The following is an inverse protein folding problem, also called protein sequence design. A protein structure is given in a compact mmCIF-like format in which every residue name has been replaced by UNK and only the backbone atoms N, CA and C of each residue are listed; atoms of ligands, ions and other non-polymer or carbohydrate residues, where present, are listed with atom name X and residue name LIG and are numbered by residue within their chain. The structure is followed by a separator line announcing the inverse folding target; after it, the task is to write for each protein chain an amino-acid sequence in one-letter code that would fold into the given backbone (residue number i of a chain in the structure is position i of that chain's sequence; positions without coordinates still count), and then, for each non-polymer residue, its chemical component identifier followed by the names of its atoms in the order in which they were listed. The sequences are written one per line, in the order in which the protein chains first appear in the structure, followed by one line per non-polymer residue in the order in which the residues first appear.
data_IF_670441805803
#
_entry.id   IF_670441805803
#
_cell.length_a   1.000
_cell.length_b   1.000
_cell.length_c   1.000
_cell.angle_alpha   90.00
_cell.angle_beta   90.00
_cell.angle_gamma   90.00
#
_symmetry.space_group_name_H-M   'P 1'
#
loop_
_entity.id
_entity.type
_entity.pdbx_description
1 polymer ?
#
# COMPACT_ATOMS: atom_id res chain seq x y z
N UNK A 1 -0.30 0.05 19.47
CA UNK A 1 -0.26 1.03 20.87
C UNK A 1 -1.63 1.22 20.67
N UNK A 2 -1.98 0.88 22.25
CA UNK A 2 -3.55 1.67 22.85
C UNK A 2 -3.47 2.74 23.37
N UNK A 3 -4.03 3.75 23.14
CA UNK A 3 -4.31 5.49 24.78
C UNK A 3 -5.56 5.62 24.43
N UNK A 4 -5.78 6.02 25.86
CA UNK A 4 -7.19 6.85 25.89
C UNK A 4 -7.02 8.32 26.91
N UNK A 5 -7.49 9.39 26.22
CA UNK A 5 -7.27 10.53 27.38
C UNK A 5 -5.50 10.82 26.93
N UNK A 6 -5.17 10.57 25.66
CA UNK A 6 -3.53 11.15 25.08
C UNK A 6 -2.15 10.44 26.42
N UNK A 7 -2.50 9.35 26.52
CA UNK A 7 -1.79 8.33 27.62
C UNK A 7 -1.68 7.01 26.82
N UNK A 8 -0.81 6.76 26.80
CA UNK A 8 -0.45 5.03 26.18
C UNK A 8 -1.03 4.49 27.53
N UNK A 9 -2.04 3.37 27.46
CA UNK A 9 -2.58 2.09 27.91
C UNK A 9 -1.42 0.92 28.41
N UNK A 10 -1.30 0.44 26.61
CA UNK A 10 -0.36 -0.64 26.63
C UNK A 10 0.44 -0.74 25.25
N UNK A 11 1.14 -1.31 25.33
CA UNK A 11 2.07 -1.58 24.06
C UNK A 11 2.08 -3.28 23.28
N UNK A 12 2.02 -3.42 22.07
CA UNK A 12 2.00 -5.01 21.80
C UNK A 12 2.86 -5.09 20.20
N UNK A 13 3.78 -5.80 19.91
CA UNK A 13 4.48 -6.11 18.47
C UNK A 13 4.52 -7.81 18.45
N UNK A 14 4.72 -7.67 17.21
CA UNK A 14 4.95 -9.06 16.56
C UNK A 14 5.86 -9.81 17.07
N UNK A 15 5.66 -10.80 17.52
CA UNK A 15 6.97 -11.71 18.07
C UNK A 15 6.90 -11.94 19.81
N UNK A 16 6.36 -10.53 20.29
CA UNK A 16 6.51 -10.80 21.74
C UNK A 16 5.76 -11.95 22.55
N UNK A 17 4.66 -12.64 21.60
CA UNK A 17 4.01 -13.88 21.75
C UNK A 17 3.92 -14.78 20.95
N UNK A 18 4.22 -16.15 21.00
CA UNK A 18 4.76 -16.76 19.83
C UNK A 18 2.99 -17.25 19.34
N UNK A 19 3.22 -16.62 18.08
CA UNK A 19 1.78 -17.14 17.24
C UNK A 19 0.69 -16.12 17.62
N UNK A 20 0.76 -15.03 18.51
CA UNK A 20 -0.11 -14.10 18.43
C UNK A 20 0.12 -12.24 17.71
N UNK A 21 -0.98 -12.03 17.55
CA UNK A 21 -1.00 -10.88 16.83
C UNK A 21 -0.73 -9.51 18.12
N UNK A 22 0.37 -8.59 17.37
CA UNK A 22 0.29 -7.71 18.02
C UNK A 22 -0.96 -7.03 19.13
N UNK A 23 -2.19 -6.54 18.42
CA UNK A 23 -3.60 -6.05 18.78
C UNK A 23 -3.67 -6.81 19.81
N UNK A 24 -4.31 -8.01 19.92
CA UNK A 24 -3.89 -9.47 20.72
C UNK A 24 -2.91 -8.76 22.04
N UNK A 25 -1.99 -8.97 21.93
CA UNK A 25 -1.46 -8.89 23.07
C UNK A 25 -1.15 -7.88 24.01
N UNK A 26 -1.40 -6.36 23.00
CA UNK A 26 -1.98 -4.86 23.24
C UNK A 26 -3.25 -5.12 24.69
N UNK A 27 -4.36 -5.84 23.79
CA UNK A 27 -5.37 -6.00 24.89
C UNK A 27 -5.22 -6.54 26.03
N UNK A 28 -4.99 -7.86 25.91
CA UNK A 28 -4.77 -8.83 26.92
C UNK A 28 -4.14 -8.52 27.91
N UNK A 29 -3.15 -7.27 27.90
CA UNK A 29 -2.18 -6.44 29.19
C UNK A 29 -3.30 -5.42 29.70
N UNK A 30 -4.50 -5.54 29.58
CA UNK A 30 -5.35 -4.12 30.02
C UNK A 30 -6.75 -4.62 30.76
N UNK A 31 -7.16 -4.85 31.93
CA UNK A 31 -8.54 -4.90 32.10
C UNK A 31 -9.38 -4.01 30.81
N UNK A 32 -11.02 -4.61 30.88
CA UNK A 32 -11.66 -4.61 30.46
C UNK A 32 -12.35 -2.92 30.11
N UNK A 33 -12.14 -2.44 31.72
CA UNK A 33 -12.32 -0.98 31.72
C UNK A 33 -11.82 0.10 30.95
N UNK A 34 -10.51 -0.44 30.91
CA UNK A 34 -8.97 0.11 30.71
C UNK A 34 -9.34 0.35 29.01
N UNK A 35 -10.13 -0.76 28.39
CA UNK A 35 -9.96 -0.87 26.96
C UNK A 35 -11.32 -0.20 26.64
N UNK A 36 -12.61 0.07 27.08
CA UNK A 36 -13.27 0.45 26.75
C UNK A 36 -13.69 1.65 26.52
N UNK A 37 -13.56 2.65 25.53
CA UNK A 37 -13.34 3.88 24.74
C UNK A 37 -12.09 4.20 24.37
N UNK A 38 -10.88 3.24 24.46
CA UNK A 38 -9.73 3.61 24.26
C UNK A 38 -9.66 3.54 22.71
N UNK A 39 -8.41 4.36 21.87
CA UNK A 39 -8.51 4.10 20.51
C UNK A 39 -6.85 3.10 20.66
N UNK A 40 -7.07 2.17 19.43
CA UNK A 40 -5.61 1.61 19.30
C UNK A 40 -5.14 2.04 17.74
N UNK A 41 -3.86 1.67 17.97
CA UNK A 41 -2.51 2.44 16.70
C UNK A 41 -1.98 1.00 15.99
N UNK A 42 -2.61 0.77 15.15
CA UNK A 42 -1.88 -0.53 14.61
C UNK A 42 -1.14 -0.35 13.08
N UNK A 43 -0.26 -0.70 12.92
CA UNK A 43 0.88 -0.46 11.59
C UNK A 43 0.41 -1.08 10.90
N UNK A 44 -0.30 -2.28 10.84
CA UNK A 44 -1.13 -3.07 9.30
C UNK A 44 -2.11 -3.21 10.08
N UNK A 45 -3.08 -3.11 8.89
CA UNK A 45 -5.04 -3.74 9.10
C UNK A 45 -5.12 -4.93 9.87
N UNK A 46 -6.15 -4.70 11.03
CA UNK A 46 -6.36 -5.38 11.97
C UNK A 46 -7.32 -6.62 11.23
N UNK A 47 -6.30 -8.00 11.50
CA UNK A 47 -7.07 -9.44 10.52
C UNK A 47 -8.23 -9.51 10.51
N UNK A 48 -9.15 -10.38 10.05
CA UNK A 48 -10.41 -10.83 9.55
C UNK A 48 -10.44 -12.74 9.64
N UNK A 49 -11.32 -13.30 10.46
CA UNK A 49 -11.06 -14.38 9.93
C UNK A 49 -11.61 -15.07 8.54
N UNK A 50 -10.98 -15.37 8.30
CA UNK A 50 -11.34 -16.39 6.84
C UNK A 50 -11.91 -17.61 6.44
N UNK A 51 -12.02 -18.43 7.89
CA UNK A 51 -12.70 -19.97 8.12
C UNK A 51 -13.87 -19.23 9.45
N UNK A 52 -15.18 -19.85 9.30
CA UNK A 52 -15.52 -19.75 10.24
C UNK A 52 -15.93 -20.80 11.51
N UNK A 53 -14.30 -21.35 11.37
CA UNK A 53 -13.74 -22.62 12.44
C UNK A 53 -12.49 -22.28 12.64
N UNK A 54 -12.31 -21.08 12.54
CA UNK A 54 -11.17 -20.28 13.49
C UNK A 54 -10.55 -20.69 15.00
N UNK A 55 -9.78 -21.03 15.26
CA UNK A 55 -9.90 -21.59 16.21
C UNK A 55 -9.60 -20.33 17.40
N UNK A 56 -9.05 -18.89 17.09
CA UNK A 56 -9.01 -17.57 17.60
C UNK A 56 -9.66 -17.42 16.79
N UNK A 57 -10.82 -15.94 17.48
CA UNK A 57 -10.81 -14.81 17.28
C UNK A 57 -9.91 -13.87 16.44
N UNK A 58 -10.67 -13.50 15.61
CA UNK A 58 -9.87 -12.09 14.36
C UNK A 58 -9.53 -10.66 15.53
N UNK A 59 -8.01 -10.59 14.79
CA UNK A 59 -8.06 -8.85 15.79
C UNK A 59 -9.21 -8.10 15.48
N UNK A 60 -9.81 -7.99 14.32
CA UNK A 60 -11.19 -6.89 14.21
C UNK A 60 -12.02 -7.14 14.97
N UNK A 61 -12.63 -8.45 15.24
CA UNK A 61 -13.86 -9.27 16.52
C UNK A 61 -13.55 -8.64 17.47
N UNK A 62 -12.13 -9.15 18.50
CA UNK A 62 -11.40 -8.82 19.64
C UNK A 62 -11.42 -7.11 19.88
N UNK A 63 -10.94 -6.72 19.02
CA UNK A 63 -11.17 -4.83 19.04
C UNK A 63 -12.64 -4.79 19.08
N UNK A 64 -13.62 -5.29 18.41
CA UNK A 64 -15.05 -4.63 18.27
C UNK A 64 -15.81 -5.65 20.22
N UNK A 65 -15.25 -6.46 20.46
CA UNK A 65 -15.62 -7.52 21.44
C UNK A 65 -15.24 -6.24 22.74
N UNK A 66 -13.85 -5.51 22.63
CA UNK A 66 -13.07 -4.93 23.94
C UNK A 66 -13.63 -3.63 24.25
N UNK A 67 -15.03 -3.23 23.41
CA UNK A 67 -15.66 -1.92 23.13
C UNK A 67 -14.54 -0.76 22.97
N UNK A 68 -13.63 -1.06 22.01
CA UNK A 68 -12.67 0.01 21.80
C UNK A 68 -13.48 0.75 20.55
N UNK A 69 -13.11 2.31 20.57
CA UNK A 69 -13.85 3.07 20.21
C UNK A 69 -13.49 3.73 19.08
N UNK A 70 -11.96 3.54 18.45
CA UNK A 70 -11.17 4.23 17.62
C UNK A 70 -9.75 3.44 17.45
N UNK A 71 -9.76 2.97 15.76
CA UNK A 71 -8.81 2.53 15.18
C UNK A 71 -7.90 3.35 14.39
N UNK A 72 -6.38 3.40 14.06
CA UNK A 72 -5.70 4.19 13.63
C UNK A 72 -4.97 3.51 12.99
N UNK A 73 -5.19 3.41 11.64
CA UNK A 73 -4.81 2.11 10.58
C UNK A 73 -3.05 2.75 9.91
N UNK A 74 -1.92 2.14 10.02
CA UNK A 74 -1.07 2.44 9.37
C UNK A 74 -1.03 1.76 7.97
N UNK A 75 -1.39 0.61 7.52
CA UNK A 75 -1.24 0.35 5.95
C UNK A 75 -1.96 -0.31 6.42
N UNK A 76 -2.88 -1.07 4.93
CA UNK A 76 -3.70 -2.50 4.66
C UNK A 76 -3.13 -2.97 4.34
N UNK A 77 -3.82 -4.32 4.69
CA UNK A 77 -3.12 -5.28 4.41
C UNK A 77 -2.67 -5.73 3.00
N UNK A 78 -1.31 -5.99 2.25
CA UNK A 78 -1.15 -6.15 1.46
C UNK A 78 -1.77 -7.36 0.41
N UNK A 79 -2.58 -8.29 1.35
CA UNK A 79 -3.13 -9.68 0.77
C UNK A 79 -4.27 -9.51 0.17
N UNK A 80 -4.03 -8.87 -0.66
CA UNK A 80 -5.50 -9.23 -1.79
C UNK A 80 -6.69 -9.93 -1.42
N UNK A 81 -6.74 -11.01 -1.02
CA UNK A 81 -7.62 -11.99 -0.26
C UNK A 81 -8.23 -10.91 1.18
N UNK A 82 -7.76 -10.77 1.79
CA UNK A 82 -8.25 -9.81 3.44
C UNK A 82 -8.57 -8.04 2.87
N UNK A 83 -7.77 -7.94 2.14
CA UNK A 83 -7.27 -5.92 1.87
C UNK A 83 -8.77 -5.52 2.17
N UNK A 84 -8.78 -4.40 3.07
CA UNK A 84 -9.70 -3.60 3.55
C UNK A 84 -10.71 -4.16 3.84
N UNK A 85 -11.07 -5.64 4.51
CA UNK A 85 -12.14 -6.60 4.90
C UNK A 85 -11.94 -6.15 6.58
N UNK A 86 -10.49 -6.04 7.01
CA UNK A 86 -10.90 -5.22 8.71
C UNK A 86 -11.20 -4.23 8.69
N UNK A 87 -10.91 -3.15 7.84
CA UNK A 87 -11.18 -1.41 7.70
C UNK A 87 -12.85 -1.58 7.86
N UNK A 88 -13.26 -2.52 6.71
CA UNK A 88 -14.97 -2.13 6.29
C UNK A 88 -15.35 -2.96 7.78
N UNK A 89 -14.80 -4.05 8.23
CA UNK A 89 -15.85 -4.79 9.84
C UNK A 89 -15.92 -3.80 10.48
N UNK A 90 -14.49 -3.00 11.07
CA UNK A 90 -15.12 -2.02 12.35
C UNK A 90 -15.79 -1.18 11.77
N UNK A 91 -15.39 -0.36 10.32
CA UNK A 91 -16.94 1.09 10.01
C UNK A 91 -18.08 0.05 10.57
N UNK A 92 -18.65 -0.86 9.55
CA UNK A 92 -19.47 -1.54 10.26
C UNK A 92 -20.06 -1.94 11.30
N UNK A 93 -19.44 -1.76 12.55
CA UNK A 93 -19.79 -1.91 13.72
C UNK A 93 -19.38 -0.70 14.79
N UNK A 94 -19.37 0.62 13.96
CA UNK A 94 -19.04 2.01 14.24
C UNK A 94 -18.00 2.19 15.31
N UNK A 95 -17.05 1.62 14.58
CA UNK A 95 -15.36 2.04 15.38
C UNK A 95 -15.20 2.96 14.30
N UNK A 96 -15.02 4.13 14.76
CA UNK A 96 -14.05 5.32 14.06
C UNK A 96 -12.52 4.60 13.90
N UNK A 97 -12.59 5.12 12.59
CA UNK A 97 -11.59 4.31 11.71
C UNK A 97 -10.44 5.70 10.67
N UNK A 98 -9.60 5.77 11.00
CA UNK A 98 -8.38 6.49 10.44
C UNK A 98 -7.31 6.03 10.05
N UNK A 99 -6.52 6.71 9.10
CA UNK A 99 -5.33 6.25 8.81
C UNK A 99 -4.27 7.65 9.49
N UNK A 100 -2.68 6.95 10.03
CA UNK A 100 -1.87 7.56 9.83
C UNK A 100 -1.13 8.60 8.92
N UNK A 101 -0.66 9.49 9.58
CA UNK A 101 -0.48 10.78 8.69
C UNK A 101 0.60 9.89 7.25
N UNK A 102 0.65 10.28 6.13
CA UNK A 102 1.41 10.32 4.76
C UNK A 102 3.01 9.32 5.04
N UNK A 103 3.09 10.77 6.09
CA UNK A 103 4.77 10.30 6.26
C UNK A 103 5.09 9.37 7.09
N UNK A 104 3.93 9.09 7.96
CA UNK A 104 4.30 7.63 8.84
C UNK A 104 3.58 6.23 8.08
N UNK A 105 2.92 6.34 7.11
CA UNK A 105 2.88 5.24 6.48
C UNK A 105 3.77 4.84 5.54
N UNK A 106 4.17 6.39 4.94
CA UNK A 106 5.48 5.58 3.73
C UNK A 106 6.49 5.49 4.91
N UNK A 107 6.67 5.19 6.02
CA UNK A 107 7.55 4.60 6.96
C UNK A 107 7.49 3.19 7.27
N UNK A 108 6.41 3.20 7.61
CA UNK A 108 5.68 1.82 8.13
C UNK A 108 6.02 0.56 6.86
N UNK A 109 5.57 1.32 5.78
CA UNK A 109 5.75 0.57 4.55
C UNK A 109 7.23 0.67 4.21
N UNK A 110 8.37 1.25 4.19
CA UNK A 110 9.42 1.30 3.98
C UNK A 110 10.08 -0.24 5.01
N UNK A 111 9.87 -0.01 6.04
CA UNK A 111 10.15 -1.19 7.54
C UNK A 111 9.72 -2.42 7.00
N UNK A 112 8.51 -2.62 6.74
CA UNK A 112 7.72 -3.57 6.33
C UNK A 112 8.18 -4.64 4.86
N UNK A 113 9.06 -4.35 4.04
CA UNK A 113 8.86 -4.18 2.75
C UNK A 113 9.97 -5.45 2.60
N UNK A 114 10.21 -5.89 3.81
CA UNK A 114 11.18 -7.62 3.56
C UNK A 114 9.96 -8.53 3.87
N UNK A 115 8.57 -8.27 4.02
CA UNK A 115 7.81 -9.19 4.16
C UNK A 115 6.94 -9.55 3.16
N UNK A 116 6.44 -8.45 2.18
CA UNK A 116 6.27 -8.96 1.03
C UNK A 116 6.45 -8.10 -0.17
N UNK A 117 6.80 -9.50 -1.56
CA UNK A 117 7.07 -8.53 -2.86
C UNK A 117 5.99 -7.56 -3.57
N UNK A 118 4.77 -7.25 -2.72
CA UNK A 118 4.35 -6.17 -2.94
C UNK A 118 3.77 -5.48 -2.67
N UNK A 119 4.39 -3.95 -3.16
CA UNK A 119 3.86 -2.39 -2.55
C UNK A 119 2.90 -1.99 -2.82
N UNK A 120 1.94 -1.51 -2.56
CA UNK A 120 1.09 -0.49 -2.49
C UNK A 120 1.48 1.25 -2.43
N UNK A 121 0.82 1.62 -3.56
CA UNK A 121 0.78 3.52 -3.51
C UNK A 121 -0.33 3.68 -3.76
N UNK A 122 -0.61 4.93 -3.79
CA UNK A 122 -1.91 5.80 -3.51
C UNK A 122 -1.45 7.26 -4.29
N UNK A 123 -2.79 7.51 -5.50
CA UNK A 123 -2.65 8.75 -5.84
C UNK A 123 -1.88 9.27 -6.40
N UNK A 124 -0.75 9.92 -5.82
CA UNK A 124 0.24 10.49 -6.29
C UNK A 124 1.58 10.39 -5.42
N UNK A 125 2.55 10.63 -5.88
CA UNK A 125 4.27 10.43 -4.77
C UNK A 125 4.93 10.32 -5.46
N UNK A 126 6.26 10.58 -4.60
CA UNK A 126 7.77 9.97 -5.24
C UNK A 126 8.11 8.50 -4.04
N UNK A 127 8.75 7.94 -4.71
CA UNK A 127 9.69 6.92 -3.62
C UNK A 127 10.79 6.12 -4.41
N UNK A 128 11.91 6.00 -3.35
CA UNK A 128 12.41 5.63 -3.87
C UNK A 128 12.63 3.75 -3.24
N UNK A 129 13.10 2.74 -4.17
CA UNK A 129 12.39 1.43 -4.07
C UNK A 129 13.64 0.67 -5.04
N UNK A 130 14.24 -0.51 -4.26
CA UNK A 130 15.27 -1.60 -4.56
C UNK A 130 15.02 -2.08 -5.63
N UNK A 131 15.56 -2.13 -6.98
CA UNK A 131 15.20 -2.86 -7.90
C UNK A 131 16.61 -4.31 -7.97
N UNK A 132 15.42 -5.21 -8.19
CA UNK A 132 16.68 -6.81 -7.89
C UNK A 132 16.10 -7.08 -9.32
N UNK A 133 17.05 -8.37 -10.00
CA UNK A 133 16.72 -9.20 -11.23
C UNK A 133 15.56 -9.76 -11.16
N UNK A 134 14.82 -10.37 -10.36
CA UNK A 134 13.61 -10.97 -9.92
C UNK A 134 12.28 -9.94 -10.34
N UNK A 135 12.69 -8.31 -10.53
CA UNK A 135 11.56 -7.64 -10.80
C UNK A 135 10.83 -7.46 -9.28
N UNK A 136 10.72 -6.43 -9.02
CA UNK A 136 9.55 -5.57 -7.88
C UNK A 136 7.98 -5.14 -8.54
N UNK A 137 6.86 -5.84 -8.08
CA UNK A 137 5.65 -6.07 -8.16
C UNK A 137 4.99 -4.10 -7.10
N UNK A 138 4.51 -3.46 -7.80
CA UNK A 138 3.78 -2.50 -6.86
C UNK A 138 2.51 -2.35 -7.43
N UNK A 139 1.35 -1.75 -6.50
CA UNK A 139 0.19 -1.92 -6.74
C UNK A 139 -0.03 -0.47 -6.95
N UNK A 140 -0.51 0.45 -7.94
CA UNK A 140 -0.83 1.42 -7.91
C UNK A 140 -1.94 1.76 -7.65
N UNK A 141 -2.87 2.47 -6.75
CA UNK A 141 -4.23 2.42 -6.52
C UNK A 141 -4.66 4.38 -6.58
N UNK A 142 -6.08 3.96 -7.16
CA UNK A 142 -6.31 5.41 -6.96
C UNK A 142 -6.94 6.03 -5.42
N UNK A 143 -7.15 5.59 -4.75
CA UNK A 143 -7.11 6.00 -3.22
C UNK A 143 -7.18 4.67 -2.20
N UNK A 144 -6.79 5.19 -0.99
CA UNK A 144 -6.59 4.01 0.17
C UNK A 144 -8.17 2.89 0.06
N UNK A 145 -8.97 3.34 -0.27
CA UNK A 145 -10.23 2.97 -0.58
C UNK A 145 -10.78 2.36 -1.70
N UNK A 146 -10.18 2.21 -2.75
CA UNK A 146 -10.33 2.07 -4.10
C UNK A 146 -9.61 0.66 -4.42
N UNK A 147 -10.29 -0.48 -4.39
CA UNK A 147 -9.63 -1.57 -5.11
C UNK A 147 -9.27 -1.82 -6.05
N UNK A 148 -9.34 -1.04 -7.00
CA UNK A 148 -8.59 -0.73 -8.18
C UNK A 148 -7.14 -0.80 -8.13
N UNK A 149 -6.82 -1.68 -8.55
CA UNK A 149 -5.17 -1.57 -8.78
C UNK A 149 -4.46 -1.76 -10.25
N UNK A 150 -3.18 -0.79 -10.30
CA UNK A 150 -2.65 -1.36 -11.24
C UNK A 150 -1.18 -1.72 -10.96
N UNK A 151 -0.81 -2.71 -11.21
CA UNK A 151 0.52 -3.78 -10.86
C UNK A 151 1.35 -2.99 -12.04
N UNK A 152 2.49 -2.48 -11.37
CA UNK A 152 3.66 -2.26 -11.85
C UNK A 152 4.86 -2.86 -11.46
N UNK A 153 5.82 -2.92 -12.29
CA UNK A 153 6.63 -3.86 -12.09
C UNK A 153 7.91 -3.33 -12.88
N UNK A 154 9.58 -3.08 -12.31
CA UNK A 154 10.54 -2.49 -12.54
C UNK A 154 11.24 -3.46 -12.72
N UNK A 155 12.37 -3.79 -13.36
CA UNK A 155 13.14 -4.97 -13.62
C UNK A 155 14.54 -4.02 -14.33
N UNK A 156 15.54 -4.44 -13.75
CA UNK A 156 17.15 -4.06 -14.03
C UNK A 156 17.31 -4.84 -14.98
N UNK A 157 18.22 -4.46 -16.40
CA UNK A 157 18.92 -5.09 -17.08
C UNK A 157 20.20 -5.13 -17.11
N UNK A 158 20.90 -6.52 -16.72
CA UNK A 158 22.31 -6.64 -16.79
C UNK A 158 23.46 -5.92 -17.87
N UNK A 159 22.65 -6.33 -18.76
CA UNK A 159 23.10 -5.72 -20.02
C UNK A 159 22.96 -4.71 -20.48
N UNK A 160 22.49 -3.59 -19.41
CA UNK A 160 21.85 -2.17 -20.25
C UNK A 160 22.36 -1.30 -19.10
N UNK A 161 23.15 -0.61 -18.62
CA UNK A 161 23.82 0.47 -17.79
C UNK A 161 22.62 1.56 -18.12
N UNK A 162 21.83 2.16 -16.88
CA UNK A 162 21.39 3.37 -16.85
C UNK A 162 19.74 3.12 -17.45
N UNK A 163 19.15 1.84 -17.58
CA UNK A 163 18.07 1.22 -17.81
C UNK A 163 16.88 0.65 -17.12
N UNK A 164 15.86 0.56 -17.05
CA UNK A 164 15.15 -0.19 -16.23
C UNK A 164 13.88 -0.38 -17.23
N UNK A 165 13.47 -1.29 -17.37
CA UNK A 165 11.83 -2.17 -17.53
C UNK A 165 11.14 -1.79 -16.82
N UNK A 166 10.45 -1.03 -16.84
CA UNK A 166 8.84 -0.91 -17.01
C UNK A 166 7.81 -1.81 -17.29
N UNK A 167 7.14 -2.34 -16.44
CA UNK A 167 5.92 -2.96 -17.20
C UNK A 167 4.42 -3.46 -16.45
N UNK A 168 3.57 -4.11 -16.84
CA UNK A 168 2.22 -4.31 -15.74
C UNK A 168 1.81 -5.57 -16.36
N UNK A 169 1.20 -6.22 -15.60
CA UNK A 169 0.99 -7.72 -15.71
C UNK A 169 -0.98 -7.27 -16.24
N UNK A 170 -1.33 -6.67 -16.35
CA UNK A 170 -2.80 -6.28 -16.48
C UNK A 170 -2.85 -4.67 -17.10
N UNK A 171 -2.00 -4.50 -17.60
CA UNK A 171 -2.09 -2.95 -18.44
C UNK A 171 -1.11 -3.04 -19.71
N UNK A 172 -1.10 -2.07 -20.44
CA UNK A 172 -0.47 -1.73 -21.15
C UNK A 172 0.49 0.05 -20.91
N UNK A 173 1.94 -0.23 -21.20
CA UNK A 173 2.48 0.20 -20.91
C UNK A 173 3.33 1.62 -22.39
N UNK A 174 3.32 2.80 -22.19
CA UNK A 174 3.70 3.74 -23.55
C UNK A 174 4.57 5.10 -22.45
N UNK A 175 5.78 5.20 -23.38
CA UNK A 175 6.40 6.29 -22.59
C UNK A 175 6.05 7.19 -23.53
N UNK A 176 5.93 8.17 -23.05
CA UNK A 176 5.47 9.75 -23.47
C UNK A 176 6.51 10.39 -23.46
N UNK A 177 6.92 10.25 -24.92
CA UNK A 177 7.96 10.81 -25.50
C UNK A 177 7.63 12.39 -25.50
N UNK A 178 9.01 13.22 -25.22
CA UNK A 178 8.83 14.39 -24.79
C UNK A 178 8.01 15.14 -24.04
N UNK A 179 7.51 14.34 -22.90
CA UNK A 179 6.93 15.06 -21.80
C UNK A 179 8.14 14.86 -21.25
N UNK A 180 7.82 16.44 -20.17
CA UNK A 180 9.17 16.57 -19.07
C UNK A 180 8.77 16.44 -17.79
N UNK A 181 7.27 16.85 -17.79
CA UNK A 181 6.58 17.04 -16.53
C UNK A 181 5.27 16.26 -16.42
N UNK A 182 4.33 15.97 -15.61
CA UNK A 182 3.34 15.33 -15.90
C UNK A 182 2.11 16.40 -16.29
N UNK A 183 2.17 17.72 -16.39
CA UNK A 183 1.63 18.77 -16.55
C UNK A 183 1.76 18.91 -18.43
N UNK A 184 2.91 17.99 -18.61
CA UNK A 184 2.96 18.16 -20.44
C UNK A 184 1.80 17.01 -21.14
N UNK A 185 1.19 16.24 -20.37
CA UNK A 185 0.39 14.94 -20.10
C UNK A 185 -0.83 15.49 -20.32
N UNK A 186 -1.54 16.35 -20.60
CA UNK A 186 -3.07 16.94 -20.42
C UNK A 186 -3.71 16.16 -20.55
N UNK A 187 -3.93 15.12 -22.05
CA UNK A 187 -4.56 13.75 -22.11
C UNK A 187 -4.02 12.26 -22.29
N UNK A 188 -3.65 11.70 -21.31
CA UNK A 188 -3.56 10.04 -21.18
C UNK A 188 -4.05 9.53 -22.40
N UNK A 189 -5.30 9.87 -22.78
CA UNK A 189 -5.92 8.75 -23.83
C UNK A 189 -5.51 8.99 -25.67
N UNK A 190 -4.90 9.92 -25.56
CA UNK A 190 -4.13 10.15 -26.59
C UNK A 190 -3.15 9.24 -27.66
N UNK A 191 -2.43 8.62 -26.66
CA UNK A 191 -1.43 7.74 -26.56
C UNK A 191 -1.99 6.26 -26.74
N UNK A 192 -1.35 5.45 -27.94
CA UNK A 192 -1.69 4.35 -27.85
C UNK A 192 -0.79 3.51 -27.54
N UNK A 193 -0.84 2.42 -26.81
CA UNK A 193 -0.03 1.36 -25.83
C UNK A 193 -0.33 0.07 -26.67
N UNK A 194 1.26 0.29 -27.40
CA UNK A 194 1.80 -1.04 -28.06
C UNK A 194 1.85 -2.45 -27.49
N UNK A 195 2.41 -2.22 -26.22
CA UNK A 195 3.53 -3.20 -25.45
C UNK A 195 2.83 -3.13 -23.98
N UNK A 196 3.35 -4.31 -23.29
CA UNK A 196 2.71 -4.22 -21.84
C UNK A 196 4.12 -4.11 -21.24
N UNK A 197 5.53 -3.35 -21.53
CA UNK A 197 6.17 -2.71 -21.16
C UNK A 197 6.72 -1.45 -21.50
N UNK A 198 7.49 -0.54 -21.26
CA UNK A 198 8.47 0.48 -21.71
C UNK A 198 10.11 0.47 -20.91
N UNK A 199 10.76 0.38 -22.22
CA UNK A 199 12.22 1.18 -21.40
C UNK A 199 12.35 1.91 -20.79
N UNK A 200 12.51 2.29 -19.57
CA UNK A 200 12.62 3.69 -19.00
C UNK A 200 14.48 4.28 -18.45
N UNK A 201 14.62 5.07 -18.96
CA UNK A 201 16.04 5.96 -18.75
C UNK A 201 15.54 7.05 -17.63
N UNK A 202 16.63 7.76 -17.08
CA UNK A 202 16.13 8.80 -15.96
C UNK A 202 15.68 10.27 -17.06
N UNK A 203 14.90 10.74 -16.12
CA UNK A 203 14.15 11.73 -16.85
C UNK A 203 12.66 11.23 -17.55
N UNK A 204 12.66 10.28 -18.10
CA UNK A 204 11.63 9.58 -19.08
C UNK A 204 10.17 9.43 -18.30
N UNK A 205 9.17 9.82 -18.78
CA UNK A 205 8.14 9.56 -18.03
C UNK A 205 7.11 8.32 -19.06
N UNK A 206 6.51 7.57 -18.30
CA UNK A 206 5.68 6.55 -18.93
C UNK A 206 4.10 6.75 -18.46
N UNK A 207 3.09 6.14 -19.37
CA UNK A 207 1.54 6.09 -18.57
C UNK A 207 1.32 4.48 -18.96
N UNK A 208 0.92 3.90 -17.93
CA UNK A 208 0.20 2.61 -17.45
C UNK A 208 -1.18 2.59 -17.48
N UNK A 209 -1.56 2.13 -18.29
CA UNK A 209 -3.61 2.17 -18.59
C UNK A 209 -3.48 0.35 -18.49
N UNK A 210 -4.60 -0.07 -17.62
CA UNK A 210 -5.51 -1.23 -17.61
C UNK A 210 -6.49 -1.89 -18.37
N UNK A 211 -6.47 -2.80 -19.05
CA UNK A 211 -6.97 -2.96 -19.75
C UNK A 211 -8.86 -2.18 -19.74
N UNK A 212 -9.58 -1.71 -20.62
CA UNK A 212 -10.94 -1.41 -20.12
C UNK A 212 -10.96 -0.52 -19.45
N UNK A 213 -10.33 0.62 -18.75
CA UNK A 213 -10.18 1.66 -17.69
C UNK A 213 -10.00 2.48 -17.88
N UNK A 214 -10.91 3.43 -17.03
CA UNK A 214 -11.26 4.52 -17.34
C UNK A 214 -10.01 6.07 -16.57
N UNK A 215 -9.38 5.14 -16.20
CA UNK A 215 -8.06 5.64 -15.15
C UNK A 215 -6.27 5.32 -15.62
N UNK A 216 -5.69 6.11 -15.56
CA UNK A 216 -4.24 5.37 -15.76
C UNK A 216 -3.25 6.03 -14.75
N UNK A 217 -1.82 5.58 -15.41
CA UNK A 217 -0.73 6.09 -14.09
C UNK A 217 0.17 6.49 -14.84
N UNK A 218 0.58 7.68 -14.66
CA UNK A 218 1.72 8.33 -15.24
C UNK A 218 2.54 8.34 -13.85
N UNK A 219 4.13 7.84 -14.71
CA UNK A 219 5.61 7.41 -14.07
C UNK A 219 6.60 7.68 -14.57
N UNK A 220 6.80 9.13 -13.88
CA UNK A 220 8.36 9.67 -13.96
C UNK A 220 9.53 8.91 -13.14
N UNK A 221 10.73 8.16 -13.89
CA UNK A 221 12.23 7.88 -13.26
C UNK A 221 12.50 9.04 -12.91
N UNK A 222 13.16 9.39 -11.88
CA UNK A 222 13.96 10.59 -11.62
C UNK A 222 15.24 10.07 -11.46
N UNK A 223 15.81 8.84 -11.23
CA UNK A 223 16.88 8.46 -11.03
C UNK A 223 17.03 7.25 -10.51
N UNK A 224 18.54 6.05 -11.21
CA UNK A 224 18.85 4.85 -11.21
C UNK A 224 20.19 4.50 -10.24
N UNK A 225 19.97 4.10 -9.26
CA UNK A 225 21.03 3.67 -8.71
C UNK A 225 21.59 2.36 -8.89
N UNK A 226 22.48 1.51 -8.12
CA UNK A 226 23.13 0.23 -8.26
C UNK A 226 22.00 -0.72 -8.26
N UNK A 227 21.14 -0.58 -6.72
CA UNK A 227 20.42 -1.41 -6.91
C UNK A 227 18.51 -0.97 -6.50
N UNK A 228 18.64 0.53 -6.85
CA UNK A 228 17.44 1.02 -6.63
C UNK A 228 17.41 1.69 -8.10
N UNK A 229 15.76 2.08 -7.50
CA UNK A 229 14.89 3.66 -8.71
C UNK A 229 14.16 4.56 -7.69
N UNK A 230 14.45 5.77 -8.36
CA UNK A 230 13.55 6.58 -7.62
C UNK A 230 12.80 6.79 -8.54
N UNK A 231 11.51 6.83 -8.49
CA UNK A 231 10.38 7.61 -8.95
C UNK A 231 9.33 8.16 -8.56
N UNK A 232 8.73 8.96 -9.35
CA UNK A 232 7.01 9.42 -8.93
C UNK A 232 6.38 9.21 -10.09
N UNK A 233 5.11 8.88 -9.50
CA UNK A 233 3.81 8.83 -9.95
C UNK A 233 2.55 9.11 -9.17
N UNK A 234 1.43 9.36 -10.96
CA UNK A 234 0.35 10.55 -10.23
C UNK A 234 -0.50 9.61 -11.16
N UNK A 235 -1.86 8.58 -10.21
CA UNK A 235 -2.99 8.09 -10.74
C UNK A 235 -4.11 9.99 -11.49
N UNK A 236 -4.36 9.49 -12.62
CA UNK A 236 -5.20 10.43 -13.52
C UNK A 236 -6.72 9.96 -14.16
N UNK A 237 -7.42 10.22 -14.32
CA UNK A 237 -8.75 9.82 -14.78
C UNK A 237 -8.49 9.91 -16.35
N UNK A 238 -8.57 9.17 -17.30
CA UNK A 238 -8.52 9.07 -18.91
C UNK A 238 -9.93 9.12 -19.33
N UNK A 239 -10.34 10.18 -19.44
CA UNK A 239 -11.52 10.15 -20.15
C UNK A 239 -12.09 10.01 -21.60
#
# INVERSE_FOLDING_TARGET
VISKDGKILSTGYRGEVSKVHAERVALEKLDIKDRIGSTIYTTLEPCVSLHPNQAMESCSDLIISSGISGVVIGVLDPNGTIYSQGFKKLLDNNIAVSFFSRRLRDAVEEETFEYGNIRRVYGSGKRRIPVVHSGIEINVQFSELDSRTIPISWKTLQSLHGCVDLSSSNGAVRVAAGARSFSDITDPAVFRFPSHFARMKKGMISIVRPSGATFCVLIKLHEIFENDILFQWEVRNCH
#
